data_IF_572710535991
#
_entry.id   IF_572710535991
#
_cell.length_a   1.000
_cell.length_b   1.000
_cell.length_c   1.000
_cell.angle_alpha   90.00
_cell.angle_beta   90.00
_cell.angle_gamma   90.00
#
_symmetry.space_group_name_H-M   'P 1'
#
loop_
_entity.id
_entity.type
_entity.pdbx_description
1 polymer ?
#
# COMPACT_ATOMS: atom_id res chain seq x y z
N UNK A 1 -4.14 -32.24 5.71
CA UNK A 1 -4.49 -31.03 6.24
C UNK A 1 -5.44 -30.42 5.15
N UNK A 2 -6.33 -29.64 5.34
CA UNK A 2 -6.87 -28.55 5.03
C UNK A 2 -6.23 -27.51 4.99
N UNK A 3 -5.50 -26.69 4.89
CA UNK A 3 -5.21 -25.53 5.34
C UNK A 3 -6.71 -24.78 4.71
N UNK A 4 -7.38 -23.78 5.51
CA UNK A 4 -7.81 -22.68 5.39
C UNK A 4 -9.70 -23.42 5.70
N UNK A 5 -9.73 -24.60 6.93
CA UNK A 5 -11.18 -24.59 7.01
C UNK A 5 -12.24 -23.89 6.98
N UNK A 6 -12.96 -23.10 7.21
CA UNK A 6 -13.87 -22.20 7.46
C UNK A 6 -14.84 -22.42 8.54
N UNK A 7 -15.08 -21.87 9.68
CA UNK A 7 -15.71 -22.40 10.61
C UNK A 7 -17.41 -22.40 9.53
N UNK A 8 -18.51 -23.64 9.95
CA UNK A 8 -19.55 -23.52 9.77
C UNK A 8 -20.40 -22.74 10.30
N UNK A 9 -21.58 -22.18 9.36
CA UNK A 9 -22.30 -21.00 9.90
C UNK A 9 -21.68 -19.29 9.91
N UNK A 10 -20.59 -19.29 9.23
CA UNK A 10 -20.34 -17.93 8.88
C UNK A 10 -20.85 -17.13 8.48
N UNK A 11 -21.45 -16.18 8.69
CA UNK A 11 -21.83 -15.20 7.83
C UNK A 11 -20.65 -13.85 7.22
N UNK A 12 -21.12 -13.30 6.21
CA UNK A 12 -20.15 -12.86 5.45
C UNK A 12 -20.27 -11.16 6.20
N UNK A 13 -19.47 -10.39 5.97
CA UNK A 13 -19.38 -9.01 6.37
C UNK A 13 -19.49 -8.50 4.93
N UNK A 14 -20.08 -7.45 4.43
CA UNK A 14 -20.16 -6.70 3.05
C UNK A 14 -19.14 -5.94 2.70
N UNK A 15 -18.75 -6.03 1.54
CA UNK A 15 -17.10 -5.45 0.77
C UNK A 15 -17.60 -3.42 1.31
N UNK A 16 -16.44 -3.77 2.48
CA UNK A 16 -16.04 -2.05 2.44
C UNK A 16 -15.09 -0.90 1.86
N UNK A 17 -15.09 -0.47 2.45
CA UNK A 17 -13.91 1.09 1.60
C UNK A 17 -12.87 0.40 1.46
N UNK A 18 -12.51 -0.59 2.14
CA UNK A 18 -10.90 -0.99 1.93
C UNK A 18 -10.84 -1.98 0.91
N UNK A 19 -11.91 -2.39 0.39
CA UNK A 19 -11.82 -3.15 -1.22
C UNK A 19 -11.52 -2.66 -1.82
N UNK A 20 -12.37 -1.12 -1.97
CA UNK A 20 -12.74 0.26 -3.03
C UNK A 20 -11.27 0.73 -3.21
N UNK A 21 -10.23 0.57 -1.99
CA UNK A 21 -9.24 1.75 -1.79
C UNK A 21 -8.29 0.40 -2.78
N UNK A 22 -8.34 -0.66 -2.15
CA UNK A 22 -6.89 -1.67 -2.60
C UNK A 22 -7.41 -1.99 -4.26
N UNK A 23 -8.37 -1.89 -4.56
CA UNK A 23 -8.47 -1.43 -6.25
C UNK A 23 -7.92 -0.82 -6.90
N UNK A 24 -8.25 0.77 -6.40
CA UNK A 24 -8.10 1.57 -6.73
C UNK A 24 -6.15 2.27 -6.62
N UNK A 25 -5.30 1.11 -5.66
CA UNK A 25 -4.59 1.23 -5.44
C UNK A 25 -3.29 1.21 -6.69
N UNK A 26 -3.17 0.47 -7.06
CA UNK A 26 -2.28 0.15 -8.02
C UNK A 26 -2.12 0.89 -9.09
N UNK A 27 -3.27 1.57 -9.82
CA UNK A 27 -3.77 2.47 -10.37
C UNK A 27 -2.99 4.14 -9.90
N UNK A 28 -3.01 4.30 -8.50
CA UNK A 28 -2.73 5.54 -7.50
C UNK A 28 -1.22 5.35 -7.70
N UNK A 29 -0.51 4.16 -7.41
CA UNK A 29 0.54 3.87 -7.63
C UNK A 29 1.57 4.04 -9.08
N UNK A 30 0.59 3.58 -10.05
CA UNK A 30 1.22 4.22 -11.57
C UNK A 30 1.10 5.29 -11.52
N UNK A 31 0.01 6.27 -11.03
CA UNK A 31 0.01 7.59 -11.37
C UNK A 31 1.16 8.75 -10.50
N UNK A 32 1.43 8.32 -9.41
CA UNK A 32 2.22 8.84 -8.47
C UNK A 32 3.74 7.93 -8.79
N UNK A 33 3.89 7.77 -10.03
CA UNK A 33 5.14 6.93 -10.10
C UNK A 33 5.28 7.86 -11.56
N UNK A 34 4.04 7.92 -12.53
CA UNK A 34 4.04 8.54 -14.35
C UNK A 34 3.89 10.16 -13.93
N UNK A 35 3.27 10.32 -13.08
CA UNK A 35 3.39 11.87 -13.06
C UNK A 35 4.93 12.66 -12.71
N UNK A 36 5.69 12.24 -11.64
CA UNK A 36 7.11 12.53 -11.85
C UNK A 36 8.26 12.05 -12.31
N UNK A 37 8.28 11.21 -13.70
CA UNK A 37 8.34 10.69 -14.26
C UNK A 37 8.34 11.68 -15.46
N UNK A 38 7.07 12.21 -16.00
CA UNK A 38 6.71 13.01 -16.86
C UNK A 38 7.05 14.62 -16.70
N UNK A 39 7.27 15.14 -15.64
CA UNK A 39 7.49 16.04 -14.96
C UNK A 39 9.28 16.42 -15.09
N UNK A 40 9.77 15.08 -14.95
CA UNK A 40 11.40 15.10 -14.57
C UNK A 40 11.36 15.15 -16.67
N UNK A 41 10.86 14.33 -17.51
CA UNK A 41 11.19 14.48 -18.71
C UNK A 41 11.44 15.53 -19.45
N UNK A 42 9.77 16.57 -18.83
CA UNK A 42 9.55 17.80 -19.17
C UNK A 42 10.99 19.21 -19.05
N UNK A 43 10.72 19.12 -17.84
CA UNK A 43 12.26 19.78 -17.29
C UNK A 43 13.58 19.35 -17.65
N UNK A 44 14.00 18.40 -18.42
CA UNK A 44 14.95 17.76 -18.93
C UNK A 44 15.29 18.23 -20.64
N UNK A 45 14.03 18.32 -21.31
CA UNK A 45 13.53 18.18 -22.43
C UNK A 45 13.87 19.97 -23.00
N UNK A 46 13.25 21.09 -21.67
CA UNK A 46 13.53 22.31 -21.68
C UNK A 46 15.07 22.42 -21.70
N UNK A 47 15.59 22.10 -20.78
CA UNK A 47 17.07 22.08 -20.30
C UNK A 47 18.19 22.35 -21.33
N UNK A 48 17.88 20.75 -22.41
CA UNK A 48 18.46 20.76 -23.94
C UNK A 48 17.96 21.64 -24.92
N UNK A 49 17.04 22.63 -24.79
CA UNK A 49 17.06 23.74 -25.82
C UNK A 49 17.65 24.86 -25.53
N UNK A 50 18.29 25.20 -24.69
CA UNK A 50 18.81 26.48 -24.18
C UNK A 50 19.53 26.06 -22.70
N UNK A 51 21.31 25.27 -22.53
CA UNK A 51 21.94 24.72 -21.72
C UNK A 51 22.76 25.97 -21.08
N UNK A 52 22.62 25.76 -19.66
CA UNK A 52 23.02 26.86 -19.10
C UNK A 52 23.51 26.34 -17.60
N UNK A 53 24.99 26.62 -16.93
CA UNK A 53 25.39 26.20 -15.85
C UNK A 53 24.53 26.30 -14.39
N UNK A 54 23.72 27.15 -14.66
CA UNK A 54 22.32 27.66 -13.30
C UNK A 54 21.30 26.19 -13.59
N UNK A 55 21.24 26.63 -15.03
CA UNK A 55 19.90 25.83 -15.07
C UNK A 55 20.01 24.22 -15.32
N UNK A 56 21.58 23.78 -15.55
CA UNK A 56 22.09 21.85 -14.78
C UNK A 56 21.62 22.13 -13.49
N UNK A 57 22.63 23.28 -12.83
CA UNK A 57 21.65 22.77 -11.39
C UNK A 57 20.64 22.64 -10.83
N UNK A 58 19.42 23.58 -11.17
CA UNK A 58 18.58 23.86 -11.26
C UNK A 58 17.60 22.11 -11.62
N UNK A 59 18.07 21.99 -12.60
CA UNK A 59 17.67 20.29 -13.40
C UNK A 59 17.86 19.21 -12.00
N UNK A 60 19.04 19.45 -11.82
CA UNK A 60 19.86 18.34 -11.00
C UNK A 60 18.72 18.26 -9.22
N UNK A 61 18.66 19.59 -8.99
CA UNK A 61 17.90 19.82 -7.60
C UNK A 61 16.28 19.16 -8.05
N UNK A 62 16.46 19.83 -8.86
CA UNK A 62 14.61 19.30 -9.64
C UNK A 62 14.33 17.19 -9.07
N UNK A 63 15.61 16.98 -10.03
CA UNK A 63 15.41 15.07 -9.94
C UNK A 63 15.68 14.92 -8.49
N UNK A 64 16.46 15.47 -7.55
CA UNK A 64 16.22 14.89 -6.16
C UNK A 64 14.98 14.70 -5.83
N UNK A 65 14.90 16.32 -5.75
CA UNK A 65 12.81 16.49 -5.15
C UNK A 65 11.95 15.38 -5.44
N UNK A 66 11.83 15.22 -7.38
CA UNK A 66 11.21 14.46 -7.68
C UNK A 66 11.41 12.99 -6.97
N UNK A 67 13.08 12.66 -7.09
CA UNK A 67 12.78 11.19 -6.21
C UNK A 67 12.41 10.95 -4.89
N UNK A 68 12.69 12.24 -4.12
CA UNK A 68 12.02 12.03 -3.06
C UNK A 68 10.75 12.14 -3.02
N UNK A 69 10.10 12.43 -3.86
CA UNK A 69 8.09 12.73 -3.93
C UNK A 69 7.87 11.39 -3.91
N UNK A 70 8.47 10.60 -5.01
CA UNK A 70 8.51 9.00 -5.55
C UNK A 70 8.67 8.21 -4.29
N UNK A 71 9.48 8.50 -3.93
CA UNK A 71 10.22 7.68 -2.35
C UNK A 71 8.69 7.51 -1.55
N UNK A 72 8.64 8.99 -0.89
CA UNK A 72 6.99 9.35 0.08
C UNK A 72 6.24 8.74 -0.56
N UNK A 73 5.85 8.91 -2.12
CA UNK A 73 4.41 8.09 -2.73
C UNK A 73 4.44 6.90 -2.76
N UNK A 74 5.79 5.77 -2.71
CA UNK A 74 5.40 4.60 -2.45
C UNK A 74 5.42 4.41 -1.04
N UNK A 75 6.10 4.76 -0.44
CA UNK A 75 6.16 4.07 1.19
C UNK A 75 4.48 4.59 2.27
N UNK A 76 4.16 5.68 1.38
CA UNK A 76 2.67 5.95 1.55
C UNK A 76 1.53 5.05 0.91
N UNK A 77 2.12 4.68 -0.20
CA UNK A 77 1.08 3.57 -1.29
C UNK A 77 1.11 2.02 -0.39
N UNK A 78 2.33 2.14 -0.14
CA UNK A 78 2.44 0.51 0.89
C UNK A 78 1.95 0.52 1.98
N UNK A 79 1.72 1.59 3.12
CA UNK A 79 1.49 1.96 4.36
C UNK A 79 0.50 1.47 4.04
N UNK A 80 -0.30 2.31 3.10
CA UNK A 80 -1.93 2.16 2.79
C UNK A 80 -2.48 0.69 2.88
N UNK A 81 -1.60 -0.03 1.70
CA UNK A 81 -2.22 -1.36 1.20
C UNK A 81 -1.74 -2.36 2.61
N UNK A 82 -0.83 -2.08 3.25
CA UNK A 82 -1.00 -2.70 5.09
C UNK A 82 -2.38 -2.38 5.42
N UNK A 83 -2.64 -1.24 5.68
CA UNK A 83 -3.76 -1.02 6.39
C UNK A 83 -5.39 -1.38 6.30
N UNK A 84 -5.38 -1.73 4.19
CA UNK A 84 -6.24 -2.45 4.08
C UNK A 84 -6.38 -3.81 4.28
N UNK A 85 -5.12 -4.30 4.05
CA UNK A 85 -4.86 -6.03 4.15
C UNK A 85 -5.51 -6.08 5.27
N UNK A 86 -4.93 -5.34 6.22
CA UNK A 86 -5.71 -5.55 8.03
C UNK A 86 -7.03 -5.88 8.46
N UNK A 87 -7.43 -4.42 7.73
CA UNK A 87 -8.67 -4.78 8.09
C UNK A 87 -9.38 -5.62 7.34
N UNK A 88 -8.88 -5.75 6.08
CA UNK A 88 -9.48 -7.43 5.62
C UNK A 88 -9.35 -8.29 6.02
N UNK A 89 -8.25 -8.73 6.88
CA UNK A 89 -7.90 -9.66 7.59
C UNK A 89 -8.81 -9.45 8.74
N UNK A 90 -9.14 -9.04 10.15
CA UNK A 90 -10.67 -8.32 10.65
C UNK A 90 -11.65 -8.44 10.38
N UNK A 91 -12.14 -8.77 8.73
CA UNK A 91 -13.02 -8.42 8.46
C UNK A 91 -13.66 -9.97 7.86
N UNK A 92 -11.86 -11.12 7.81
CA UNK A 92 -12.10 -12.00 6.78
C UNK A 92 -12.85 -13.26 7.37
N UNK A 93 -13.15 -14.28 6.48
CA UNK A 93 -13.51 -15.57 6.88
C UNK A 93 -13.20 -15.72 8.40
N UNK A 94 -14.15 -16.85 9.09
CA UNK A 94 -13.52 -17.05 10.27
C UNK A 94 -12.79 -18.74 10.45
N UNK A 95 -11.27 -18.15 10.23
CA UNK A 95 -10.69 -19.95 9.82
C UNK A 95 -10.76 -20.60 11.16
N UNK A 96 -10.83 -21.87 10.97
CA UNK A 96 -10.81 -22.75 12.37
C UNK A 96 -9.56 -22.83 12.72
N UNK A 97 -9.38 -22.30 14.18
CA UNK A 97 -8.35 -22.42 14.84
C UNK A 97 -8.27 -23.92 15.46
N UNK A 98 -6.25 -23.93 15.75
CA UNK A 98 -6.74 -25.38 16.31
C UNK A 98 -6.97 -25.39 17.53
N UNK A 99 -7.96 -26.45 18.29
CA UNK A 99 -8.30 -26.55 19.57
C UNK A 99 -7.34 -26.36 20.61
N UNK A 100 -6.83 -25.34 21.36
CA UNK A 100 -6.22 -25.76 22.63
C UNK A 100 -7.38 -25.90 23.48
N UNK A 101 -6.82 -27.32 24.40
CA UNK A 101 -7.42 -27.81 25.57
C UNK A 101 -7.79 -26.55 26.74
N UNK A 102 -8.82 -26.43 27.00
CA UNK A 102 -8.79 -25.45 28.35
C UNK A 102 -8.14 -26.23 29.49
N UNK A 103 -7.87 -25.55 30.22
CA UNK A 103 -6.49 -26.04 31.29
C UNK A 103 -7.78 -25.76 32.45
N UNK A 104 -8.00 -26.75 33.21
CA UNK A 104 -9.35 -26.84 34.10
C UNK A 104 -8.64 -25.76 35.26
N UNK A 105 -9.45 -24.63 35.02
CA UNK A 105 -9.16 -24.33 36.64
C UNK A 105 -9.77 -24.63 38.05
N UNK A 106 -8.91 -25.15 38.72
CA UNK A 106 -8.91 -25.55 39.85
C UNK A 106 -10.21 -24.28 40.53
N UNK A 107 -11.04 -25.15 40.65
CA UNK A 107 -12.46 -24.36 41.62
C UNK A 107 -11.79 -23.97 43.09
N UNK A 108 -11.66 -23.00 43.37
CA UNK A 108 -10.89 -22.21 44.69
C UNK A 108 -12.09 -22.52 45.41
N UNK A 109 -11.96 -23.14 46.88
CA UNK A 109 -12.59 -23.37 47.84
C UNK A 109 -13.16 -22.19 47.80
#
# INVERSE_FOLDING_TARGET
>A
MKLFNKLPGHQRSPPGLERRILRKLPLIWLAGTLLPLAASAVRYGMNLREPSADGDRAVEQFFYVMVGLVGLHWTLVFALAIGCGIVMLMKGPAYVADAYHPQDKPDRP
#
